data_IF_291347380521
#
_entry.id   IF_291347380521
#
_cell.length_a   1.000
_cell.length_b   1.000
_cell.length_c   1.000
_cell.angle_alpha   90.00
_cell.angle_beta   90.00
_cell.angle_gamma   90.00
#
_symmetry.space_group_name_H-M   'P 1'
#
loop_
_entity.id
_entity.type
_entity.pdbx_description
1 polymer ?
#
# COMPACT_ATOMS: atom_id res chain seq x y z
N UNK A 1 -9.35 -5.74 15.72
CA UNK A 1 -8.16 -5.24 14.72
C UNK A 1 -7.20 -4.73 16.11
N UNK A 2 -5.81 -4.93 16.09
CA UNK A 2 -4.70 -4.62 16.44
C UNK A 2 -3.95 -3.82 15.69
N UNK A 3 -2.53 -3.28 16.52
CA UNK A 3 -1.34 -2.88 16.11
C UNK A 3 -0.32 -3.67 16.69
N UNK A 4 0.78 -3.62 15.67
CA UNK A 4 1.81 -4.30 16.02
C UNK A 4 2.96 -3.41 16.10
N UNK A 5 3.81 -3.15 16.85
CA UNK A 5 4.73 -2.21 16.60
C UNK A 5 5.76 -2.74 16.38
N UNK A 6 6.71 -1.70 15.84
CA UNK A 6 8.44 -2.16 15.92
C UNK A 6 8.23 -3.81 15.27
N UNK A 7 8.07 -4.14 14.26
CA UNK A 7 7.85 -5.44 14.10
C UNK A 7 9.23 -5.42 12.81
N UNK A 8 9.59 -6.77 12.88
CA UNK A 8 10.04 -7.09 11.17
C UNK A 8 9.24 -7.32 10.00
N UNK A 9 8.83 -6.10 9.04
CA UNK A 9 7.68 -6.40 8.12
C UNK A 9 7.98 -7.19 7.35
N UNK A 10 8.84 -7.77 6.57
CA UNK A 10 9.09 -8.85 5.82
C UNK A 10 8.91 -10.25 6.69
N UNK A 11 9.40 -10.53 7.55
CA UNK A 11 9.13 -11.72 8.53
C UNK A 11 7.58 -11.78 8.72
N UNK A 12 7.00 -10.30 9.21
CA UNK A 12 5.48 -10.58 9.55
C UNK A 12 4.77 -10.78 8.47
N UNK A 13 4.61 -10.22 7.00
CA UNK A 13 3.92 -10.30 6.05
C UNK A 13 4.25 -11.58 5.61
N UNK A 14 5.89 -12.26 5.95
CA UNK A 14 5.83 -13.22 5.14
C UNK A 14 4.89 -14.49 6.30
N UNK A 15 4.86 -14.34 7.64
CA UNK A 15 4.49 -15.21 8.22
C UNK A 15 2.52 -14.96 8.13
N UNK A 16 2.18 -13.83 8.07
CA UNK A 16 1.10 -13.99 7.36
C UNK A 16 0.45 -14.28 6.29
N UNK A 17 1.06 -13.86 5.43
CA UNK A 17 0.87 -14.66 3.72
C UNK A 17 0.79 -16.29 3.55
N UNK A 18 1.53 -16.52 4.29
CA UNK A 18 1.51 -18.22 4.32
C UNK A 18 0.47 -19.25 5.19
N UNK A 19 -0.36 -18.31 6.02
CA UNK A 19 -1.11 -18.95 5.91
C UNK A 19 -2.65 -18.81 5.65
N UNK A 20 -2.87 -17.69 4.48
CA UNK A 20 -4.05 -17.20 3.61
C UNK A 20 -3.49 -17.53 2.13
N UNK A 21 -2.66 -17.18 1.81
CA UNK A 21 -2.00 -17.89 0.49
C UNK A 21 -1.45 -18.71 0.20
N UNK A 22 -2.47 -19.82 -1.06
CA UNK A 22 -1.89 -20.80 -1.48
C UNK A 22 -0.91 -21.22 -2.65
N UNK A 23 -1.75 -20.08 -3.43
CA UNK A 23 -1.35 -20.05 -4.67
C UNK A 23 -0.64 -18.31 -5.07
N UNK A 24 0.43 -18.31 -5.91
CA UNK A 24 1.31 -17.38 -6.22
C UNK A 24 1.81 -16.14 -5.20
N UNK A 25 2.30 -17.43 -3.69
CA UNK A 25 3.22 -16.80 -3.16
C UNK A 25 4.39 -16.29 -3.57
N UNK A 26 4.87 -16.43 -4.76
CA UNK A 26 5.57 -15.39 -5.48
C UNK A 26 5.45 -14.00 -5.61
N UNK A 27 4.36 -13.84 -5.33
CA UNK A 27 3.79 -12.68 -5.71
C UNK A 27 4.23 -11.01 -4.80
N UNK A 28 4.76 -12.11 -3.35
CA UNK A 28 4.93 -11.62 -2.15
C UNK A 28 6.32 -10.89 -2.15
N UNK A 29 7.23 -11.37 -3.66
CA UNK A 29 8.25 -11.33 -3.70
C UNK A 29 8.21 -9.83 -4.67
N UNK A 30 7.57 -9.49 -5.19
CA UNK A 30 7.22 -8.53 -5.91
C UNK A 30 6.70 -6.68 -4.67
N UNK A 31 5.93 -7.49 -3.75
CA UNK A 31 5.71 -6.46 -2.63
C UNK A 31 6.98 -6.32 -1.88
N UNK A 32 7.95 -7.02 -1.55
CA UNK A 32 9.12 -7.09 -0.92
C UNK A 32 10.08 -5.92 -1.70
N UNK A 33 10.34 -5.51 -3.46
CA UNK A 33 10.48 -4.65 -4.28
C UNK A 33 9.69 -3.38 -3.63
N UNK A 34 8.32 -3.21 -3.49
CA UNK A 34 7.42 -2.14 -3.26
C UNK A 34 7.97 -1.89 -2.44
N UNK A 35 7.57 -2.55 -0.68
CA UNK A 35 8.56 -2.10 0.14
C UNK A 35 9.63 -1.52 0.48
N UNK A 36 10.76 -2.06 -0.42
CA UNK A 36 12.29 -1.88 -0.13
C UNK A 36 12.36 -0.29 -0.63
N UNK A 37 11.81 -0.14 -1.94
CA UNK A 37 11.46 1.03 -2.55
C UNK A 37 10.83 2.45 -1.55
N UNK A 38 9.72 2.07 -1.13
CA UNK A 38 9.01 3.34 -0.24
C UNK A 38 9.92 3.44 1.02
N UNK A 39 10.97 1.69 2.02
CA UNK A 39 11.90 2.63 2.57
C UNK A 39 12.43 3.32 2.46
N UNK A 40 13.35 2.82 1.16
CA UNK A 40 14.11 4.02 0.63
C UNK A 40 13.79 5.44 0.48
N UNK A 41 12.61 5.24 0.38
CA UNK A 41 12.11 7.13 -0.50
C UNK A 41 12.06 8.05 1.02
N UNK A 42 13.01 8.94 0.51
CA UNK A 42 12.75 10.36 1.33
C UNK A 42 11.50 10.96 1.82
N UNK A 43 10.59 10.61 0.85
CA UNK A 43 8.64 11.27 1.27
C UNK A 43 8.73 10.73 2.48
N UNK A 44 7.78 11.23 3.18
CA UNK A 44 7.32 10.76 4.48
C UNK A 44 5.98 9.84 3.76
N UNK A 45 5.13 10.72 2.51
CA UNK A 45 3.77 9.95 1.87
C UNK A 45 4.08 8.45 2.12
N UNK A 46 5.46 8.15 1.11
CA UNK A 46 5.49 7.01 0.90
C UNK A 46 5.41 5.74 1.55
N UNK A 47 5.62 6.61 3.08
CA UNK A 47 6.12 5.15 3.72
C UNK A 47 4.85 4.69 4.67
N UNK A 48 3.43 5.06 4.20
CA UNK A 48 2.54 4.30 4.79
C UNK A 48 1.92 3.29 3.27
N UNK A 49 1.68 1.87 4.00
CA UNK A 49 1.19 0.89 2.61
C UNK A 49 0.07 0.28 2.92
N UNK A 50 -0.66 -0.08 1.89
CA UNK A 50 -1.83 -1.13 2.60
C UNK A 50 -0.81 -2.41 1.75
N UNK A 51 -1.45 -3.35 2.16
CA UNK A 51 -0.98 -4.39 1.98
C UNK A 51 -2.41 -5.63 2.47
N UNK A 52 -2.42 -6.80 1.48
CA UNK A 52 -2.99 -7.47 1.72
C UNK A 52 -3.00 -8.68 0.78
N UNK A 53 -3.40 -10.08 1.91
CA UNK A 53 -3.19 -10.86 1.18
C UNK A 53 -4.73 -12.23 0.95
N UNK A 54 -4.48 -12.95 0.38
CA UNK A 54 -5.82 -13.68 -0.61
C UNK A 54 -5.55 -15.37 -0.42
N UNK A 55 -6.26 -16.00 -0.86
CA UNK A 55 -5.91 -17.64 -1.34
C UNK A 55 -4.84 -17.56 -2.48
N UNK A 56 -5.30 -16.88 -3.41
CA UNK A 56 -4.61 -16.43 -4.66
C UNK A 56 -3.34 -15.12 -4.98
N UNK A 57 -2.44 -14.77 -4.40
CA UNK A 57 -1.66 -13.93 -4.40
C UNK A 57 -1.80 -13.09 -3.25
N UNK A 58 -0.71 -11.66 -3.20
CA UNK A 58 -0.75 -10.76 -2.59
C UNK A 58 -0.32 -9.12 -2.90
N UNK A 59 -0.85 -8.00 -2.56
CA UNK A 59 -1.15 -6.93 -2.99
C UNK A 59 -0.27 -6.11 -1.80
N UNK A 60 0.49 -5.03 -2.66
CA UNK A 60 1.03 -4.02 -1.57
C UNK A 60 0.87 -2.77 -2.46
N UNK A 61 0.33 -1.72 -1.76
CA UNK A 61 0.47 -0.43 -2.43
C UNK A 61 0.46 1.00 -1.96
N UNK A 62 0.57 2.35 -2.59
CA UNK A 62 0.99 3.37 -1.52
C UNK A 62 -0.22 3.42 -0.94
N UNK A 63 -1.04 3.85 0.10
CA UNK A 63 -1.91 4.43 0.38
C UNK A 63 -2.80 5.42 0.03
N UNK A 64 -1.59 6.70 -0.32
CA UNK A 64 -2.02 7.71 -1.47
C UNK A 64 -2.52 7.59 -2.36
N UNK A 65 -2.14 6.30 -3.26
CA UNK A 65 -2.63 5.74 -4.81
C UNK A 65 -3.96 5.55 -4.65
N UNK A 66 -4.20 4.34 -3.30
CA UNK A 66 -5.31 3.55 -3.47
C UNK A 66 -6.85 4.93 -3.01
N UNK A 67 -6.59 5.94 -2.49
CA UNK A 67 -7.49 6.98 -2.14
C UNK A 67 -7.37 7.69 -3.56
N UNK A 68 -7.06 7.33 -4.65
CA UNK A 68 -6.99 8.36 -5.92
C UNK A 68 -7.18 7.41 -7.20
N UNK A 69 -9.18 8.06 -7.22
CA UNK A 69 -9.86 7.00 -8.43
C UNK A 69 -8.94 7.06 -9.93
N UNK A 70 -9.56 5.82 -11.06
CA UNK A 70 -8.70 5.32 -11.94
C UNK A 70 -6.78 5.30 -11.43
N UNK A 71 -6.04 4.94 -10.66
CA UNK A 71 -5.17 4.51 -10.73
C UNK A 71 -4.88 2.68 -10.55
N UNK A 72 -3.99 1.89 -10.57
CA UNK A 72 -4.47 0.77 -10.79
C UNK A 72 -4.52 0.68 -9.47
N UNK A 73 -3.64 1.13 -8.27
CA UNK A 73 -3.76 0.99 -6.93
C UNK A 73 -5.48 0.91 -6.67
N UNK A 74 -6.20 1.88 -6.85
CA UNK A 74 -7.63 2.16 -6.39
C UNK A 74 -8.43 1.13 -7.22
N UNK A 75 -8.12 0.33 -8.45
CA UNK A 75 -9.09 0.00 -8.84
C UNK A 75 -8.69 -1.87 -8.53
N UNK A 76 -7.46 -1.72 -8.30
CA UNK A 76 -7.21 -3.59 -7.91
C UNK A 76 -7.84 -3.74 -6.39
N UNK A 77 -8.03 -2.50 -5.34
CA UNK A 77 -8.58 -2.42 -4.02
C UNK A 77 -9.48 -2.91 -4.42
N UNK A 78 -10.19 -1.95 -4.79
CA UNK A 78 -11.74 -2.00 -5.08
C UNK A 78 -12.16 -3.60 -5.62
N UNK A 79 -11.59 -3.63 -7.08
CA UNK A 79 -11.94 -5.30 -7.82
C UNK A 79 -12.28 -6.27 -6.45
N UNK A 80 -11.05 -6.31 -6.05
CA UNK A 80 -11.29 -7.91 -4.98
C UNK A 80 -12.49 -7.93 -4.08
N UNK A 81 -12.34 -7.12 -3.48
CA UNK A 81 -13.94 -6.76 -2.57
C UNK A 81 -15.20 -6.67 -3.37
N UNK A 82 -15.60 -6.18 -4.87
CA UNK A 82 -16.68 -6.21 -5.37
C UNK A 82 -16.48 -7.65 -6.77
N UNK A 83 -15.55 -8.22 -6.83
CA UNK A 83 -15.57 -8.85 -8.11
C UNK A 83 -15.04 -10.32 -7.41
N UNK A 84 -14.67 -10.61 -6.16
CA UNK A 84 -14.00 -11.57 -5.62
C UNK A 84 -14.65 -12.25 -3.85
N UNK A 85 -14.92 -13.40 -3.88
CA UNK A 85 -15.59 -13.74 -2.57
C UNK A 85 -14.27 -14.80 -1.58
N UNK A 86 -13.20 -14.05 -2.39
CA UNK A 86 -11.55 -14.51 -1.34
C UNK A 86 -11.65 -14.12 0.10
N UNK A 87 -11.70 -15.08 1.02
CA UNK A 87 -10.90 -14.61 2.41
C UNK A 87 -9.81 -13.69 2.26
N UNK A 88 -9.20 -12.00 2.37
CA UNK A 88 -8.94 -11.11 2.10
C UNK A 88 -8.34 -11.15 3.97
N UNK A 89 -7.15 -10.93 3.65
CA UNK A 89 -6.37 -10.71 5.23
C UNK A 89 -5.63 -9.50 4.81
N UNK A 90 -5.96 -7.97 5.19
CA UNK A 90 -5.65 -6.65 5.34
C UNK A 90 -4.67 -5.87 6.36
N UNK A 91 -3.93 -5.58 5.66
CA UNK A 91 -2.90 -4.09 6.78
C UNK A 91 -2.24 -3.41 6.44
N UNK A 92 -2.74 -2.41 7.10
CA UNK A 92 -1.82 -0.84 7.27
C UNK A 92 -0.32 -1.39 7.16
N UNK A 93 0.27 -0.27 6.28
CA UNK A 93 2.35 -0.76 7.12
C UNK A 93 2.68 0.49 6.81
N UNK A 94 2.92 0.87 8.03
CA UNK A 94 4.18 2.08 8.33
C UNK A 94 5.60 1.53 8.66
N UNK A 95 5.97 2.06 7.88
CA UNK A 95 7.67 1.83 7.50
C UNK A 95 8.22 3.10 8.62
N UNK A 96 9.19 2.87 9.28
CA UNK A 96 9.66 3.03 10.68
C UNK A 96 11.25 3.69 10.30
N UNK A 97 11.65 2.50 9.64
CA UNK A 97 13.55 2.64 9.46
C UNK A 97 13.59 0.80 9.22
N UNK A 98 15.02 1.26 9.11
CA UNK A 98 15.73 -0.01 9.56
C UNK A 98 16.78 -0.42 10.32
N UNK A 99 16.78 -1.61 10.84
CA UNK A 99 17.60 -1.79 12.32
C UNK A 99 17.90 -3.36 11.84
N UNK A 100 19.40 -3.45 11.66
CA UNK A 100 20.41 -4.67 11.88
C UNK A 100 20.06 -5.43 10.40
N UNK A 101 19.65 -4.06 9.16
CA UNK A 101 19.75 -4.37 8.03
C UNK A 101 18.15 -5.14 7.84
N UNK A 102 16.92 -5.02 8.75
CA UNK A 102 15.92 -5.54 8.89
C UNK A 102 14.87 -4.14 8.38
N UNK A 103 14.12 -4.35 7.81
CA UNK A 103 13.01 -3.13 7.07
C UNK A 103 12.28 -3.22 8.94
N UNK A 104 11.67 -2.24 9.30
CA UNK A 104 11.16 -1.88 10.87
C UNK A 104 9.84 -1.26 10.14
N UNK A 105 8.84 -1.18 11.68
CA UNK A 105 7.70 -0.65 11.19
C UNK A 105 6.65 -1.25 11.88
N UNK A 106 5.52 -0.59 11.58
CA UNK A 106 4.13 -1.04 12.40
C UNK A 106 3.08 -1.52 11.57
N UNK A 107 2.28 -2.82 12.06
CA UNK A 107 1.11 -3.18 11.40
C UNK A 107 -0.06 -3.20 12.08
N UNK A 108 -1.18 -2.87 11.02
CA UNK A 108 -2.30 -2.63 11.60
C UNK A 108 -3.39 -3.20 11.03
N UNK A 109 -4.12 -4.18 11.49
CA UNK A 109 -5.05 -4.68 10.81
C UNK A 109 -5.93 -3.99 10.65
N UNK A 110 -6.63 -4.36 9.36
CA UNK A 110 -7.62 -3.59 8.76
C UNK A 110 -8.66 -4.73 8.36
N UNK A 111 -9.86 -4.32 8.79
CA UNK A 111 -11.58 -5.16 7.86
C UNK A 111 -11.00 -3.98 7.02
N UNK A 112 -11.16 -5.29 5.99
CA UNK A 112 -10.79 -5.11 4.48
C UNK A 112 -12.19 -4.43 3.76
N UNK A 113 -13.66 -4.98 4.26
CA UNK A 113 -14.98 -4.71 3.73
C UNK A 113 -15.25 -3.38 3.89
N UNK A 114 -14.82 -2.64 5.28
CA UNK A 114 -14.82 -1.56 5.81
C UNK A 114 -14.19 -0.64 5.06
N UNK A 115 -12.68 -0.94 4.56
CA UNK A 115 -11.66 -0.41 4.53
C UNK A 115 -11.85 0.13 3.08
N UNK A 116 -12.75 -0.96 2.36
CA UNK A 116 -13.16 -0.85 0.68
C UNK A 116 -14.49 0.25 0.73
N UNK A 117 -15.39 0.26 1.36
CA UNK A 117 -15.91 1.38 1.59
C UNK A 117 -15.41 2.68 1.94
N UNK A 118 -14.52 3.00 3.24
CA UNK A 118 -13.80 3.68 3.45
C UNK A 118 -13.38 4.61 2.18
N UNK A 119 -12.38 3.97 1.36
CA UNK A 119 -11.92 3.91 -0.22
C UNK A 119 -12.66 4.53 -1.20
N UNK A 120 -13.98 4.17 -1.46
CA UNK A 120 -15.00 4.08 -2.41
C UNK A 120 -15.89 5.11 -1.86
N UNK A 121 -15.87 5.43 -0.90
CA UNK A 121 -16.87 7.04 -0.62
C UNK A 121 -15.72 7.94 -0.62
N UNK A 122 -14.38 7.88 -0.09
CA UNK A 122 -13.72 9.44 -0.27
C UNK A 122 -12.37 9.44 -1.06
N UNK A 123 -12.28 8.68 -2.05
CA UNK A 123 -11.68 8.54 -3.42
C UNK A 123 -11.68 9.75 -3.85
N UNK A 124 -10.38 10.52 -4.06
CA UNK A 124 -10.65 11.78 -4.73
C UNK A 124 -10.07 11.46 -6.24
N UNK A 125 -10.50 12.02 -7.32
CA UNK A 125 -9.92 12.35 -8.52
C UNK A 125 -8.60 12.45 -8.41
N UNK A 126 -8.14 12.10 -9.72
CA UNK A 126 -6.33 12.58 -10.25
C UNK A 126 -6.97 13.64 -11.41
N UNK A 127 -5.55 14.79 -11.02
CA UNK A 127 -6.02 15.79 -11.73
C UNK A 127 -4.90 15.62 -12.90
N UNK A 128 -3.96 15.13 -12.82
CA UNK A 128 -2.26 15.65 -13.57
C UNK A 128 -1.86 13.54 -13.12
N UNK A 129 -1.05 13.35 -13.86
CA UNK A 129 0.37 12.44 -13.77
C UNK A 129 1.63 13.05 -13.78
N UNK A 130 2.63 13.18 -12.89
CA UNK A 130 3.55 13.54 -12.52
C UNK A 130 4.73 12.42 -13.33
N UNK A 131 5.12 12.52 -14.49
CA UNK A 131 6.27 12.06 -14.74
C UNK A 131 7.47 12.48 -14.57
N UNK A 132 8.06 11.08 -13.64
CA UNK A 132 9.58 11.44 -13.21
C UNK A 132 10.97 11.25 -13.79
N UNK A 133 11.79 11.71 -14.14
CA UNK A 133 12.89 11.79 -15.11
C UNK A 133 14.07 11.94 -14.51
N UNK A 134 15.37 11.20 -14.61
CA UNK A 134 16.85 11.50 -14.36
C UNK A 134 16.91 13.05 -14.08
N UNK A 135 16.77 13.87 -14.54
CA UNK A 135 16.98 15.25 -14.91
C UNK A 135 15.95 16.01 -14.90
N UNK A 136 14.49 15.74 -14.23
CA UNK A 136 13.17 16.35 -14.21
C UNK A 136 12.16 15.98 -13.98
N UNK A 137 10.99 16.49 -14.46
CA UNK A 137 9.81 16.09 -13.96
C UNK A 137 8.58 16.80 -15.15
N UNK A 138 7.66 15.92 -15.77
CA UNK A 138 6.85 16.65 -17.16
C UNK A 138 5.18 16.20 -15.93
N UNK A 139 4.25 17.03 -16.47
CA UNK A 139 3.08 16.30 -15.83
C UNK A 139 2.35 16.59 -17.26
N UNK A 140 1.16 15.76 -17.10
CA UNK A 140 0.22 15.52 -18.64
C UNK A 140 -1.02 15.59 -17.50
N UNK A 141 -2.09 15.59 -18.37
CA UNK A 141 -3.59 15.34 -18.03
C UNK A 141 -3.81 13.54 -17.19
N UNK A 142 -4.74 13.53 -16.33
CA UNK A 142 -4.72 12.63 -15.74
C UNK A 142 -5.89 11.71 -16.98
N UNK A 143 -5.32 10.05 -17.05
CA UNK A 143 -6.03 9.30 -18.03
C UNK A 143 -5.40 9.58 -19.17
N UNK A 144 -4.35 10.70 -19.93
CA UNK A 144 -3.88 10.11 -20.91
C UNK A 144 -2.57 9.83 -20.69
N UNK A 145 -2.76 8.81 -21.79
CA UNK A 145 -1.78 7.85 -22.24
C UNK A 145 -0.34 8.18 -22.42
N UNK A 146 0.60 7.63 -21.35
CA UNK A 146 2.06 7.74 -21.84
C UNK A 146 2.82 6.32 -21.86
N UNK A 147 3.98 6.59 -22.21
CA UNK A 147 5.09 5.35 -22.10
C UNK A 147 6.36 5.41 -21.01
N UNK A 148 7.01 5.06 -20.32
CA UNK A 148 8.32 4.98 -19.73
C UNK A 148 9.28 5.78 -20.43
N UNK A 149 9.43 5.76 -21.71
CA UNK A 149 10.53 6.01 -22.96
C UNK A 149 11.45 7.32 -22.42
N UNK A 150 12.81 6.80 -22.33
CA UNK A 150 13.52 8.29 -22.01
C UNK A 150 13.13 9.49 -22.74
N UNK A 151 13.21 10.76 -22.20
CA UNK A 151 12.79 11.48 -23.45
C UNK A 151 14.66 12.40 -23.00
N UNK A 152 14.54 13.41 -24.35
CA UNK A 152 15.58 13.57 -25.21
C UNK A 152 16.34 14.54 -24.03
N UNK A 153 15.59 15.30 -22.98
CA UNK A 153 15.79 16.33 -22.16
C UNK A 153 16.10 16.27 -20.72
N UNK A 154 14.92 14.86 -20.23
CA UNK A 154 14.94 15.08 -18.97
C UNK A 154 15.42 13.30 -18.80
N UNK A 155 16.07 12.94 -19.48
CA UNK A 155 16.95 11.78 -19.46
C UNK A 155 16.14 10.51 -19.30
N UNK A 156 16.29 8.98 -18.66
CA UNK A 156 16.08 7.99 -18.26
C UNK A 156 14.30 8.01 -17.66
N UNK A 157 13.47 7.81 -18.06
CA UNK A 157 11.73 7.48 -17.36
C UNK A 157 12.49 6.86 -16.18
N UNK A 158 12.09 7.32 -14.79
CA UNK A 158 12.27 6.34 -13.36
C UNK A 158 11.10 5.42 -13.09
N UNK A 159 9.87 6.48 -12.61
CA UNK A 159 8.34 6.70 -12.37
C UNK A 159 7.57 7.25 -12.63
N UNK A 160 6.22 7.11 -12.04
CA UNK A 160 5.24 8.49 -12.26
C UNK A 160 4.59 8.51 -10.94
N UNK A 161 3.93 9.27 -10.78
CA UNK A 161 2.85 9.74 -9.37
C UNK A 161 1.39 10.44 -9.81
N UNK A 162 0.60 9.80 -9.42
CA UNK A 162 -0.92 10.30 -9.62
C UNK A 162 -0.80 11.78 -8.84
N UNK A 163 -1.80 12.63 -9.01
CA UNK A 163 -1.59 14.06 -8.69
C UNK A 163 -3.20 14.35 -8.55
N UNK A 164 -3.80 14.56 -7.30
CA UNK A 164 -4.71 14.52 -7.01
C UNK A 164 -5.71 15.73 -7.48
N UNK A 165 -6.45 15.91 -7.45
CA UNK A 165 -7.63 17.53 -7.76
C UNK A 165 -7.39 18.37 -6.40
N UNK A 166 -7.28 17.89 -5.67
CA UNK A 166 -7.27 18.00 -4.26
C UNK A 166 -6.01 17.60 -3.24
N UNK A 167 -4.77 17.67 -3.64
CA UNK A 167 -3.85 17.63 -2.87
C UNK A 167 -4.07 17.73 -0.86
N UNK A 168 -4.53 18.62 -0.50
CA UNK A 168 -4.85 18.78 0.93
C UNK A 168 -6.49 18.36 1.30
N UNK A 169 -7.05 17.63 0.42
CA UNK A 169 -8.01 17.08 0.72
C UNK A 169 -8.02 15.66 1.11
N UNK A 170 -6.82 15.34 0.29
CA UNK A 170 -5.60 13.85 0.11
C UNK A 170 -5.23 13.63 1.68
N UNK A 171 -3.89 14.53 1.82
CA UNK A 171 -3.54 15.08 3.50
C UNK A 171 -4.29 15.02 4.28
N UNK A 172 -5.46 15.45 4.03
CA UNK A 172 -6.50 15.62 5.33
C UNK A 172 -6.84 14.02 6.01
N UNK A 173 -7.59 13.08 4.69
CA UNK A 173 -7.70 12.01 4.58
C UNK A 173 -6.55 10.76 5.09
N UNK A 174 -5.71 11.13 4.42
CA UNK A 174 -4.46 10.26 4.96
C UNK A 174 -4.25 10.23 6.33
N UNK A 175 -4.59 11.50 7.19
CA UNK A 175 -4.20 12.18 8.46
C UNK A 175 -5.44 11.48 9.41
N UNK A 176 -6.39 11.54 8.79
CA UNK A 176 -7.89 10.78 9.42
C UNK A 176 -7.54 8.81 9.88
N UNK A 177 -6.79 8.84 8.45
CA UNK A 177 -6.43 7.15 8.49
C UNK A 177 -5.53 6.91 9.47
N UNK A 178 -4.52 7.38 9.49
CA UNK A 178 -3.51 7.73 10.10
C UNK A 178 -3.59 7.67 11.86
N UNK A 179 -4.71 8.92 12.39
CA UNK A 179 -5.35 8.78 13.73
C UNK A 179 -6.45 7.96 13.95
N UNK A 180 -7.22 6.74 13.40
CA UNK A 180 -8.01 5.87 13.81
C UNK A 180 -6.93 4.82 14.09
N UNK A 181 -5.66 4.18 12.91
CA UNK A 181 -4.62 3.44 13.28
C UNK A 181 -3.98 3.23 14.57
N UNK A 182 -4.10 4.68 15.12
CA UNK A 182 -2.72 5.22 16.19
C UNK A 182 -4.19 5.28 17.59
N UNK A 183 -4.97 4.99 17.41
CA UNK A 183 -5.82 4.64 18.81
C UNK A 183 -6.32 3.37 18.42
N UNK A 184 -5.54 1.95 17.82
CA UNK A 184 -5.96 0.80 17.79
C UNK A 184 -5.17 0.16 18.67
N UNK A 185 -5.50 -0.55 19.69
CA UNK A 185 -5.01 -1.54 20.67
C UNK A 185 -3.89 -2.01 20.40
N UNK A 186 -2.64 -2.13 20.89
CA UNK A 186 -1.41 -2.88 20.74
C UNK A 186 -2.15 -4.31 20.96
N UNK A 187 -1.72 -4.86 20.33
CA UNK A 187 -1.18 -6.72 19.91
C UNK A 187 -0.17 -7.44 20.52
N UNK A 188 0.13 -8.52 20.75
CA UNK A 188 0.97 -9.73 20.27
C UNK A 188 1.02 -9.87 19.04
N UNK A 189 2.11 -9.71 18.26
CA UNK A 189 2.32 -10.24 16.95
C UNK A 189 2.45 -11.82 16.64
N UNK A 190 2.78 -12.40 17.87
CA UNK A 190 2.85 -14.39 18.35
C UNK A 190 1.95 -14.49 17.93
N UNK A 191 0.77 -13.92 19.33
CA UNK A 191 -0.38 -14.53 19.45
C UNK A 191 -1.51 -14.26 18.16
N UNK A 192 -1.49 -13.30 17.62
CA UNK A 192 -1.95 -12.74 15.99
C UNK A 192 -1.89 -14.08 15.27
N UNK A 193 -0.92 -13.88 15.23
CA UNK A 193 -0.30 -15.11 14.30
C UNK A 193 -0.63 -16.49 14.36
N UNK A 194 -0.84 -16.84 15.73
CA UNK A 194 -1.35 -18.18 16.05
C UNK A 194 -2.96 -18.45 15.56
N UNK A 195 -3.08 -17.01 15.98
CA UNK A 195 -5.02 -16.70 15.91
C UNK A 195 -5.47 -17.17 14.57
N UNK A 196 -4.62 -16.72 13.63
CA UNK A 196 -4.95 -16.86 11.96
C UNK A 196 -4.78 -18.26 12.04
N UNK A 197 -4.12 -18.93 12.67
CA UNK A 197 -4.04 -20.08 11.87
C UNK A 197 -5.08 -21.39 12.71
N UNK A 198 -5.58 -20.86 14.00
CA UNK A 198 -6.72 -21.25 14.63
C UNK A 198 -8.16 -20.99 13.79
N UNK A 199 -8.04 -19.89 13.52
CA UNK A 199 -9.13 -19.38 12.49
C UNK A 199 -9.76 -19.64 10.97
N UNK A 200 -8.56 -20.27 10.41
CA UNK A 200 -8.99 -20.60 8.86
C UNK A 200 -8.74 -22.59 9.05
#
# INVERSE_FOLDING_TARGET
MNKFENVDIFASLDAIMRQNTGFFQSDFDIDKEIIAKAAASPNREDKTLLWFCRPSGTHCFKERDVFLKDTAAHNTWCFYKEQTCDCVLAYAVELTGRERGKIKGNLYELDYARQYERVKDNALAADTVKLIYEHGTREIPAGQHFNGNPDTSLGKFEHFEAVPNDPDALQFLLREEKQKRDKLTPGDFKEHTAALRAGL
#
